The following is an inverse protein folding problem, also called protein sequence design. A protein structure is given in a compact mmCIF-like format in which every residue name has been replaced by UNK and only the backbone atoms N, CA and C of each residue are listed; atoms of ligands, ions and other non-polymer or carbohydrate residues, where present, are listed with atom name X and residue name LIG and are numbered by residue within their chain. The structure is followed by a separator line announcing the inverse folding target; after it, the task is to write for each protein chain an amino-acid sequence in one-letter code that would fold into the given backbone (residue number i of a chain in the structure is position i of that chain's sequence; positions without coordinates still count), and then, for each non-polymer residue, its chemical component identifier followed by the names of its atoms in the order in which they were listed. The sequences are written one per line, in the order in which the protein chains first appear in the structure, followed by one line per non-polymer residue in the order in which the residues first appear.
data_IF_108158470082
#
_entry.id   IF_108158470082
#
_cell.length_a   1.000
_cell.length_b   1.000
_cell.length_c   1.000
_cell.angle_alpha   90.00
_cell.angle_beta   90.00
_cell.angle_gamma   90.00
#
_symmetry.space_group_name_H-M   'P 1'
#
loop_
_entity.id
_entity.type
_entity.pdbx_description
1 polymer ?
#
# COMPACT_ATOMS: atom_id res chain seq x y z
N UNK A 1 -63.08 9.99 -55.87
CA UNK A 1 -61.99 10.66 -56.11
C UNK A 1 -61.45 11.19 -54.23
N UNK A 2 -60.85 9.89 -54.08
CA UNK A 2 -59.98 10.03 -52.66
C UNK A 2 -59.54 8.46 -52.01
N UNK A 3 -58.39 8.33 -52.16
CA UNK A 3 -57.80 7.26 -51.35
C UNK A 3 -56.80 7.89 -50.45
N UNK A 4 -56.92 8.38 -49.25
CA UNK A 4 -56.14 8.45 -48.43
C UNK A 4 -55.30 7.36 -47.73
N UNK A 5 -54.28 7.51 -48.43
CA UNK A 5 -53.12 6.07 -47.87
C UNK A 5 -53.31 6.02 -46.42
N UNK A 6 -53.30 4.94 -45.63
CA UNK A 6 -52.59 5.13 -44.33
C UNK A 6 -51.26 5.52 -44.56
N UNK A 7 -50.27 5.49 -43.67
CA UNK A 7 -49.03 5.58 -43.95
C UNK A 7 -48.70 4.82 -42.72
N UNK A 8 -47.92 3.30 -43.13
CA UNK A 8 -47.26 2.26 -42.15
C UNK A 8 -46.09 2.70 -41.18
N UNK A 9 -46.44 2.44 -39.82
CA UNK A 9 -45.01 3.20 -38.92
C UNK A 9 -43.82 2.16 -39.53
N UNK A 10 -42.96 3.04 -40.31
CA UNK A 10 -41.80 1.83 -40.53
C UNK A 10 -40.96 1.93 -39.01
N UNK A 11 -40.83 0.74 -39.35
CA UNK A 11 -39.84 -0.12 -38.22
C UNK A 11 -38.30 0.36 -38.37
N UNK A 12 -37.88 0.93 -37.67
CA UNK A 12 -36.19 1.18 -37.32
C UNK A 12 -35.41 0.21 -38.54
N UNK A 13 -34.74 0.61 -39.35
CA UNK A 13 -34.19 -0.34 -39.81
C UNK A 13 -32.94 -0.80 -38.81
N UNK A 14 -32.81 -2.29 -39.06
CA UNK A 14 -31.96 -3.38 -38.23
C UNK A 14 -30.53 -2.80 -37.69
N UNK A 15 -30.08 -2.34 -39.29
CA UNK A 15 -28.83 -2.04 -39.47
C UNK A 15 -28.71 -0.61 -38.44
N UNK A 16 -29.03 0.51 -38.07
CA UNK A 16 -29.29 1.55 -37.88
C UNK A 16 -29.14 1.31 -36.27
N UNK A 17 -29.80 0.23 -35.94
CA UNK A 17 -29.45 -0.33 -34.19
C UNK A 17 -28.13 -1.10 -34.04
N UNK A 18 -27.70 -1.92 -35.22
CA UNK A 18 -26.59 -2.70 -35.09
C UNK A 18 -25.10 -1.49 -35.23
N UNK A 19 -25.17 -0.45 -36.05
CA UNK A 19 -24.12 0.61 -35.97
C UNK A 19 -23.75 1.52 -34.56
N UNK A 20 -25.18 1.44 -34.33
CA UNK A 20 -25.13 2.02 -32.64
C UNK A 20 -24.37 1.82 -31.94
N UNK A 21 -25.19 -0.21 -31.34
CA UNK A 21 -24.41 -0.87 -31.32
C UNK A 21 -23.10 -1.59 -30.83
N UNK A 22 -22.41 -1.08 -32.13
CA UNK A 22 -21.10 -2.20 -32.26
C UNK A 22 -20.53 -0.41 -31.73
N UNK A 23 -20.75 0.83 -32.68
CA UNK A 23 -19.97 2.31 -31.35
C UNK A 23 -19.91 2.36 -30.08
N UNK A 24 -20.98 2.01 -29.41
CA UNK A 24 -20.89 1.67 -27.61
C UNK A 24 -20.13 0.52 -27.66
N UNK A 25 -19.76 -0.69 -28.14
CA UNK A 25 -18.81 -1.61 -27.27
C UNK A 25 -17.43 -1.24 -27.84
N UNK A 26 -17.17 -0.37 -28.90
CA UNK A 26 -16.00 0.30 -29.00
C UNK A 26 -15.64 1.59 -28.16
N UNK A 27 -16.48 2.17 -28.08
CA UNK A 27 -15.88 3.07 -26.49
C UNK A 27 -15.77 2.17 -25.66
N UNK A 28 -16.97 1.55 -24.91
CA UNK A 28 -16.43 0.45 -24.12
C UNK A 28 -15.09 -0.28 -23.92
N UNK A 29 -15.00 -1.04 -25.09
CA UNK A 29 -13.16 -1.34 -25.57
C UNK A 29 -12.38 -0.94 -25.22
N UNK A 30 -12.43 0.68 -25.57
CA UNK A 30 -11.55 1.61 -25.31
C UNK A 30 -10.75 2.01 -23.81
N UNK A 31 -11.75 2.15 -23.57
CA UNK A 31 -12.11 2.30 -21.98
C UNK A 31 -11.47 1.50 -21.16
N UNK A 32 -11.68 0.14 -21.27
CA UNK A 32 -11.46 -0.67 -20.38
C UNK A 32 -9.92 -1.31 -20.89
N UNK A 33 -9.23 -0.65 -21.88
CA UNK A 33 -7.97 -0.77 -22.47
C UNK A 33 -7.62 0.42 -21.60
N UNK A 34 -7.60 1.52 -21.64
CA UNK A 34 -7.48 2.78 -21.21
C UNK A 34 -7.02 2.34 -19.63
N UNK A 35 -8.49 1.94 -18.76
CA UNK A 35 -8.46 1.30 -17.78
C UNK A 35 -6.98 0.28 -17.33
N UNK A 36 -6.89 -0.71 -17.88
CA UNK A 36 -5.89 -1.70 -18.14
C UNK A 36 -4.35 -1.26 -17.86
N UNK A 37 -4.19 -0.38 -19.37
CA UNK A 37 -2.78 0.16 -19.09
C UNK A 37 -2.78 1.38 -18.48
N UNK A 38 -3.65 2.31 -17.89
CA UNK A 38 -3.34 2.89 -16.57
C UNK A 38 -3.48 1.62 -15.27
N UNK A 39 -2.56 1.18 -15.72
CA UNK A 39 -2.11 0.68 -14.44
C UNK A 39 -1.74 1.72 -13.29
N UNK A 40 -2.08 1.56 -12.49
CA UNK A 40 -1.80 2.32 -11.16
C UNK A 40 -0.39 2.63 -10.59
N UNK A 41 0.29 3.90 -12.06
CA UNK A 41 1.38 3.92 -11.51
C UNK A 41 1.56 4.85 -9.86
N UNK A 42 0.43 5.30 -9.50
CA UNK A 42 0.13 5.81 -8.50
C UNK A 42 -0.30 5.09 -7.03
N UNK A 43 -0.31 3.57 -7.63
CA UNK A 43 -0.49 2.22 -6.19
C UNK A 43 1.04 2.15 -6.03
N UNK A 44 1.34 3.22 -5.90
CA UNK A 44 3.22 3.13 -5.02
C UNK A 44 3.22 2.51 -3.77
N UNK A 45 2.99 1.14 -3.73
CA UNK A 45 3.13 0.31 -2.45
C UNK A 45 1.45 -0.78 -2.35
N UNK A 46 1.24 -1.49 -3.15
CA UNK A 46 0.82 -2.93 -2.20
C UNK A 46 1.42 -2.61 -0.75
N UNK A 47 0.59 -2.14 0.60
CA UNK A 47 0.95 -2.87 1.54
C UNK A 47 1.37 -4.52 1.60
N UNK A 48 2.86 -4.74 0.92
CA UNK A 48 3.60 -5.97 1.21
C UNK A 48 3.32 -6.69 2.75
N UNK A 49 2.03 -7.16 2.94
CA UNK A 49 1.98 -8.18 3.75
C UNK A 49 3.36 -9.44 3.60
N UNK A 50 4.84 -8.78 3.55
CA UNK A 50 5.68 -9.50 3.53
C UNK A 50 5.71 -10.14 5.16
N UNK A 51 5.81 -11.40 5.02
CA UNK A 51 5.92 -11.95 6.33
C UNK A 51 7.48 -12.04 6.38
N UNK A 52 8.31 -11.17 5.84
CA UNK A 52 9.51 -11.05 5.99
C UNK A 52 9.86 -10.40 7.47
N UNK A 53 10.02 -10.64 8.86
CA UNK A 53 9.91 -10.39 10.03
C UNK A 53 10.86 -9.65 10.29
N UNK A 54 11.73 -8.99 8.65
CA UNK A 54 13.16 -8.20 9.27
C UNK A 54 12.52 -6.76 8.69
N UNK A 55 11.18 -6.39 7.93
CA UNK A 55 10.86 -5.37 7.59
C UNK A 55 10.07 -4.57 9.00
N UNK A 56 10.39 -3.56 9.43
CA UNK A 56 9.93 -2.31 10.48
C UNK A 56 9.09 -1.70 10.18
N UNK A 57 7.71 -1.94 10.68
CA UNK A 57 6.73 -0.85 10.11
C UNK A 57 6.58 0.53 11.19
N UNK A 58 6.25 1.63 10.95
CA UNK A 58 5.98 3.38 11.51
C UNK A 58 4.67 2.33 12.02
N UNK A 59 4.84 2.97 14.07
CA UNK A 59 4.00 2.74 14.86
C UNK A 59 4.60 1.43 15.73
N UNK A 60 5.64 0.53 15.03
CA UNK A 60 5.73 -0.56 15.83
C UNK A 60 6.99 -0.80 16.60
N UNK A 61 6.47 -1.59 17.76
CA UNK A 61 7.27 -1.28 19.06
C UNK A 61 8.22 -2.33 19.05
N UNK A 62 9.57 -1.60 19.35
CA UNK A 62 10.95 -2.37 19.13
C UNK A 62 12.02 -2.54 20.46
N UNK A 63 12.37 -3.26 20.37
CA UNK A 63 13.83 -2.73 21.68
C UNK A 63 15.01 -2.45 20.54
N UNK A 64 15.34 -1.55 21.37
CA UNK A 64 16.94 -1.02 20.51
C UNK A 64 18.31 -1.35 21.39
N UNK A 65 18.57 -1.70 20.93
CA UNK A 65 20.29 -2.49 21.42
C UNK A 65 21.14 -1.58 21.12
N UNK A 66 21.14 -0.91 22.39
CA UNK A 66 21.74 0.11 22.73
C UNK A 66 23.22 -0.50 23.64
N UNK A 67 24.83 -0.27 22.89
CA UNK A 67 25.80 0.00 23.90
C UNK A 67 26.41 0.66 24.03
N UNK A 68 27.42 0.81 24.86
CA UNK A 68 27.51 2.22 26.10
C UNK A 68 29.23 2.66 24.65
N UNK A 69 29.96 1.43 24.81
CA UNK A 69 30.96 1.91 23.84
C UNK A 69 31.20 0.61 23.07
N UNK A 70 31.76 0.85 21.56
CA UNK A 70 31.84 -0.33 20.35
C UNK A 70 32.47 -1.50 20.81
N UNK A 71 33.60 -2.13 22.37
CA UNK A 71 34.26 -2.87 22.96
C UNK A 71 32.79 -3.35 24.03
N UNK A 72 31.91 -2.59 24.99
CA UNK A 72 31.32 -3.36 25.73
C UNK A 72 30.98 -4.41 25.45
N UNK A 73 30.80 -5.95 26.87
CA UNK A 73 30.13 -6.89 26.29
C UNK A 73 28.69 -6.83 26.64
N UNK A 74 28.53 -5.31 26.93
CA UNK A 74 26.88 -5.28 27.74
C UNK A 74 26.04 -4.43 26.58
N UNK A 75 24.69 -5.42 26.45
CA UNK A 75 23.97 -4.35 25.69
C UNK A 75 22.62 -4.21 26.54
N UNK A 76 22.25 -3.14 26.56
CA UNK A 76 21.18 -2.77 26.91
C UNK A 76 19.91 -2.25 25.98
N UNK A 77 18.77 -3.01 26.76
CA UNK A 77 18.09 -3.42 25.73
C UNK A 77 16.69 -2.00 26.03
N UNK A 78 16.43 -1.57 25.15
CA UNK A 78 15.71 0.29 25.52
C UNK A 78 14.49 -0.07 24.62
N UNK A 79 13.21 -0.42 25.14
CA UNK A 79 11.88 -0.18 24.71
C UNK A 79 11.67 1.41 23.67
N UNK A 80 11.20 0.77 22.62
CA UNK A 80 11.10 1.93 21.20
C UNK A 80 10.02 1.84 20.86
N UNK A 81 9.74 2.75 19.90
CA UNK A 81 8.52 2.82 19.03
C UNK A 81 9.20 3.61 17.74
N UNK A 82 9.29 2.64 16.25
CA UNK A 82 9.63 3.51 15.17
C UNK A 82 8.47 4.58 14.66
N UNK A 83 8.95 5.73 14.43
CA UNK A 83 8.37 6.69 13.92
C UNK A 83 8.29 6.97 12.40
N UNK A 84 10.09 6.56 11.51
CA UNK A 84 10.04 6.69 10.60
C UNK A 84 11.22 5.64 10.22
N UNK A 85 10.86 5.00 8.80
CA UNK A 85 11.85 4.13 8.06
C UNK A 85 12.52 5.09 6.72
N UNK A 86 14.17 5.11 6.67
CA UNK A 86 14.36 5.30 5.87
C UNK A 86 15.47 4.30 5.19
N UNK A 87 16.14 4.16 3.85
CA UNK A 87 16.82 2.75 3.02
C UNK A 87 17.83 2.53 3.93
N UNK A 88 18.64 3.30 4.83
CA UNK A 88 19.19 2.72 5.64
C UNK A 88 19.23 2.83 7.26
N UNK A 89 18.81 3.38 7.68
CA UNK A 89 18.44 3.79 9.10
C UNK A 89 16.77 3.68 9.52
N UNK A 90 16.44 3.63 10.80
CA UNK A 90 15.19 3.73 11.27
C UNK A 90 15.11 5.05 12.57
N UNK A 91 14.19 5.80 11.83
CA UNK A 91 14.05 6.73 13.35
C UNK A 91 12.95 6.11 14.40
N UNK A 92 13.70 6.00 15.66
CA UNK A 92 12.55 5.65 17.29
C UNK A 92 12.55 6.39 17.87
N UNK A 93 11.62 6.21 18.41
CA UNK A 93 11.22 6.88 19.46
C UNK A 93 11.71 6.49 20.76
N UNK A 94 12.47 7.07 21.60
CA UNK A 94 12.33 6.30 22.91
C UNK A 94 12.05 7.11 24.17
N UNK A 95 11.40 6.75 24.92
CA UNK A 95 10.76 7.30 26.36
C UNK A 95 11.90 7.10 27.77
N UNK A 96 11.79 8.46 27.87
CA UNK A 96 12.70 8.72 29.47
C UNK A 96 12.10 8.14 30.70
N UNK A 97 12.76 8.51 31.47
CA UNK A 97 11.53 8.86 32.39
C UNK A 97 10.69 9.35 33.41
N UNK A 98 10.60 11.17 32.39
CA UNK A 98 9.13 12.01 32.59
C UNK A 98 8.60 12.34 31.65
N UNK A 99 8.05 11.20 31.00
CA UNK A 99 7.12 11.26 29.52
C UNK A 99 8.14 12.04 28.17
N UNK A 100 9.34 12.68 28.83
CA UNK A 100 10.22 12.88 28.01
C UNK A 100 10.10 12.07 26.42
N UNK A 101 10.42 12.02 25.27
CA UNK A 101 11.16 11.03 24.33
C UNK A 101 12.41 12.22 23.41
N UNK A 102 12.81 11.28 23.36
CA UNK A 102 13.60 11.21 22.22
C UNK A 102 13.47 10.55 20.82
N UNK A 103 14.08 11.54 19.67
CA UNK A 103 13.80 10.55 17.96
C UNK A 103 15.31 10.37 18.23
N UNK A 104 15.76 9.15 17.60
CA UNK A 104 16.83 8.71 17.24
C UNK A 104 16.98 7.91 16.04
N UNK A 105 17.89 8.06 15.10
CA UNK A 105 18.11 7.38 13.98
C UNK A 105 19.10 6.47 14.31
N UNK A 106 18.74 4.98 14.05
CA UNK A 106 19.23 4.05 14.72
C UNK A 106 19.48 2.56 13.47
N UNK A 107 20.59 2.18 13.24
CA UNK A 107 20.57 0.86 12.34
C UNK A 107 19.70 -0.13 12.44
N UNK A 108 19.04 -0.86 11.34
CA UNK A 108 17.81 -1.73 11.60
C UNK A 108 18.25 -3.31 12.23
N UNK A 109 20.15 -2.91 12.20
CA UNK A 109 20.70 -4.54 12.72
C UNK A 109 20.53 -4.20 14.67
N UNK A 110 20.74 -2.84 14.57
CA UNK A 110 20.73 -3.01 16.22
C UNK A 110 18.87 -2.88 16.81
N UNK A 111 17.89 -3.59 16.25
CA UNK A 111 16.56 -3.36 16.31
C UNK A 111 16.29 -4.74 16.37
N UNK A 112 15.62 -5.42 17.81
CA UNK A 112 15.18 -6.42 17.70
C UNK A 112 13.01 -6.49 17.93
N UNK A 113 12.92 -7.41 16.42
CA UNK A 113 11.32 -6.97 16.44
C UNK A 113 10.75 -8.04 17.47
N UNK A 114 9.67 -7.61 18.38
CA UNK A 114 9.23 -8.14 19.44
C UNK A 114 7.97 -9.05 18.78
N UNK A 115 7.98 -9.15 17.84
CA UNK A 115 7.06 -10.42 17.53
C UNK A 115 7.77 -11.86 17.38
N UNK A 116 9.35 -11.27 17.13
CA UNK A 116 10.13 -12.65 16.91
C UNK A 116 10.18 -13.57 18.63
N UNK A 117 9.98 -12.54 19.15
CA UNK A 117 10.01 -12.90 21.05
C UNK A 117 8.68 -13.82 21.24
N UNK A 118 7.86 -13.84 21.01
CA UNK A 118 6.79 -14.47 21.35
C UNK A 118 7.00 -15.70 20.45
N UNK A 119 7.35 -15.93 19.24
CA UNK A 119 7.60 -17.35 18.94
C UNK A 119 8.49 -18.09 19.69
N UNK A 120 9.69 -17.61 20.04
CA UNK A 120 11.21 -18.69 20.43
C UNK A 120 11.02 -18.79 22.06
N UNK A 121 9.37 -18.99 22.38
CA UNK A 121 8.89 -18.97 24.15
C UNK A 121 7.97 -20.03 24.34
N UNK A 122 7.90 -20.71 22.81
CA UNK A 122 6.69 -21.93 22.74
C UNK A 122 7.74 -23.15 22.23
#
# INVERSE_FOLDING_TARGET
MLDQQIDCPSRPKTSAMIMKLFQITLVVLVLLINLVIAFPSWAEKTPSSNNNSDYFQVGQKVIWLYKARADSSDVQRIPAEVVQLSSKQVQIKVYKHNHEFVNRWVNPNKLENLQKVKESVF
#
